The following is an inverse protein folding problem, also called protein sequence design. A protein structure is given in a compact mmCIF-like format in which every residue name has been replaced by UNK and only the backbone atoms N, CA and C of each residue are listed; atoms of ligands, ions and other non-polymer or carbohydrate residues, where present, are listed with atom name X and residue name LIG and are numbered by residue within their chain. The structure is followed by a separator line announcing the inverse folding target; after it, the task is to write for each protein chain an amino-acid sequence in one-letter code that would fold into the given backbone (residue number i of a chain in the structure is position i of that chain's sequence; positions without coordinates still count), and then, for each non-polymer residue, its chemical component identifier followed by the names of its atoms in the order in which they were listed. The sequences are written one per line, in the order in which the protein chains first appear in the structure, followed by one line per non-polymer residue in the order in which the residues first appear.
data_IF_623582285333
#
_entry.id   IF_623582285333
#
_cell.length_a   1.000
_cell.length_b   1.000
_cell.length_c   1.000
_cell.angle_alpha   90.00
_cell.angle_beta   90.00
_cell.angle_gamma   90.00
#
_symmetry.space_group_name_H-M   'P 1'
#
loop_
_entity.id
_entity.type
_entity.pdbx_description
1 polymer ?
#
# COMPACT_ATOMS: atom_id res chain seq x y z
N UNK A 1 -0.22 -10.51 8.22
CA UNK A 1 -0.88 -9.57 8.90
C UNK A 1 -0.89 -10.57 10.10
N UNK A 2 -0.64 -9.75 11.10
CA UNK A 2 -1.18 -10.29 12.30
C UNK A 2 -0.73 -11.18 12.89
N UNK A 3 0.32 -11.65 12.84
CA UNK A 3 0.66 -13.28 12.39
C UNK A 3 1.37 -13.49 14.04
N UNK A 4 1.74 -12.75 14.50
CA UNK A 4 2.25 -12.71 16.10
C UNK A 4 1.63 -12.43 16.88
N UNK A 5 1.55 -13.08 18.42
CA UNK A 5 1.12 -12.33 19.47
C UNK A 5 1.85 -11.54 20.65
N UNK A 6 3.13 -11.49 20.00
CA UNK A 6 4.22 -10.69 20.75
C UNK A 6 5.28 -10.54 20.12
N UNK A 7 6.09 -9.55 19.85
CA UNK A 7 6.94 -8.79 19.64
C UNK A 7 8.02 -10.08 19.59
N UNK A 8 8.38 -10.91 20.85
CA UNK A 8 9.58 -11.55 20.73
C UNK A 8 9.59 -12.57 19.76
N UNK A 9 8.51 -13.27 18.95
CA UNK A 9 8.31 -13.99 17.77
C UNK A 9 8.49 -13.21 16.67
N UNK A 10 8.31 -11.84 16.39
CA UNK A 10 9.00 -11.14 15.36
C UNK A 10 10.49 -11.21 15.47
N UNK A 11 10.75 -10.79 16.98
CA UNK A 11 12.74 -10.90 16.82
C UNK A 11 13.47 -11.94 16.52
N UNK A 12 12.56 -13.43 16.40
CA UNK A 12 13.16 -14.66 16.41
C UNK A 12 13.07 -14.52 15.02
N UNK A 13 11.82 -13.91 14.15
CA UNK A 13 12.45 -13.82 12.98
C UNK A 13 13.31 -13.28 12.20
N UNK A 14 13.39 -11.57 12.82
CA UNK A 14 14.26 -11.01 12.68
C UNK A 14 15.73 -11.50 12.63
N UNK A 15 16.05 -12.03 13.63
CA UNK A 15 17.34 -12.92 13.82
C UNK A 15 17.23 -13.84 13.19
N UNK A 16 16.46 -14.53 12.22
CA UNK A 16 16.55 -15.80 11.20
C UNK A 16 16.85 -15.10 9.83
N UNK A 17 16.03 -13.95 9.31
CA UNK A 17 16.58 -13.49 8.70
C UNK A 17 17.74 -12.74 8.14
N UNK A 18 18.24 -12.33 9.63
CA UNK A 18 19.90 -11.85 9.41
C UNK A 18 20.86 -12.93 9.65
N UNK A 19 20.58 -14.31 9.84
CA UNK A 19 21.45 -15.41 9.69
C UNK A 19 21.58 -15.58 8.01
N UNK A 20 20.45 -15.37 7.10
CA UNK A 20 19.99 -15.76 5.94
C UNK A 20 20.70 -15.34 5.08
N UNK A 21 20.94 -13.70 5.56
CA UNK A 21 21.10 -12.48 4.71
C UNK A 21 19.79 -11.88 4.05
N UNK A 22 18.68 -12.44 4.34
CA UNK A 22 17.62 -11.73 3.97
C UNK A 22 17.61 -10.31 4.14
N UNK A 23 17.68 -10.29 5.35
CA UNK A 23 17.09 -8.94 6.87
C UNK A 23 17.36 -8.06 5.69
N UNK A 24 18.88 -7.11 4.89
CA UNK A 24 18.76 -6.37 4.24
C UNK A 24 17.98 -6.23 2.54
N UNK A 25 17.06 -7.54 2.48
CA UNK A 25 16.37 -7.67 1.29
C UNK A 25 14.79 -6.97 1.52
N UNK A 26 14.64 -6.79 3.09
CA UNK A 26 13.02 -6.65 3.61
C UNK A 26 13.09 -4.89 3.68
N UNK A 27 12.17 -4.46 2.75
CA UNK A 27 11.69 -3.08 2.91
C UNK A 27 11.34 -2.46 3.93
N UNK A 28 10.54 -2.93 4.58
CA UNK A 28 9.37 -3.11 5.44
C UNK A 28 8.92 -4.14 5.68
N UNK A 29 8.19 -4.30 7.30
CA UNK A 29 7.50 -5.31 7.68
C UNK A 29 5.52 -4.88 7.74
N UNK A 30 4.53 -5.53 7.23
CA UNK A 30 3.51 -5.07 7.76
C UNK A 30 2.52 -5.62 8.58
N UNK A 31 1.77 -5.04 9.21
CA UNK A 31 1.40 -5.66 10.76
C UNK A 31 1.97 -6.81 10.55
N UNK A 32 2.88 -7.14 11.54
CA UNK A 32 3.57 -8.52 11.73
C UNK A 32 2.74 -9.01 13.22
N UNK A 33 2.53 -8.10 14.15
CA UNK A 33 1.73 -8.26 15.20
C UNK A 33 0.16 -8.45 15.51
N UNK A 34 -0.58 -9.17 16.04
CA UNK A 34 -1.83 -8.77 16.36
C UNK A 34 -2.65 -6.93 16.70
N UNK A 35 -3.39 -6.77 16.36
CA UNK A 35 -3.94 -5.41 15.97
C UNK A 35 -4.20 -4.95 17.79
N UNK A 36 -4.49 -6.41 18.19
CA UNK A 36 -4.36 -5.89 20.09
C UNK A 36 -2.87 -5.81 20.68
N UNK A 37 -2.24 -6.22 20.29
CA UNK A 37 -0.44 -5.48 20.74
C UNK A 37 -0.05 -4.47 20.71
N UNK A 38 0.14 -4.36 22.01
CA UNK A 38 0.15 -2.81 22.56
C UNK A 38 2.23 -2.72 22.62
N UNK A 39 2.79 -3.79 22.26
CA UNK A 39 4.32 -3.32 22.32
C UNK A 39 4.75 -2.31 21.07
N UNK A 40 5.65 -1.38 22.20
CA UNK A 40 6.63 -0.41 21.49
C UNK A 40 7.51 -0.49 20.07
N UNK A 41 7.35 -0.70 19.00
CA UNK A 41 7.83 -1.11 18.20
C UNK A 41 9.01 -0.25 17.59
N UNK A 42 9.00 0.83 17.93
CA UNK A 42 10.03 1.82 17.56
C UNK A 42 11.27 1.83 18.03
N UNK A 43 11.54 1.19 18.57
CA UNK A 43 13.49 0.36 18.90
C UNK A 43 13.52 -0.67 18.14
N UNK A 44 12.86 -0.89 17.02
CA UNK A 44 13.16 -1.76 15.60
C UNK A 44 14.10 -1.38 14.63
N UNK A 45 14.89 -1.53 14.50
CA UNK A 45 16.10 -0.86 13.48
C UNK A 45 15.13 -0.97 12.09
N UNK A 46 14.56 -2.13 11.84
CA UNK A 46 13.36 -2.60 10.54
C UNK A 46 12.28 -1.78 10.65
N UNK A 47 11.86 -1.14 9.62
CA UNK A 47 10.66 -0.41 9.30
C UNK A 47 9.07 -1.59 9.54
N UNK A 48 8.51 -0.94 10.24
CA UNK A 48 7.02 -1.92 10.96
C UNK A 48 5.82 -0.58 10.35
N UNK A 49 5.23 -1.52 8.96
CA UNK A 49 3.84 -0.87 8.61
C UNK A 49 2.53 -1.19 9.23
N UNK A 50 1.69 -0.03 9.90
CA UNK A 50 0.44 -0.55 10.16
C UNK A 50 -0.92 -0.38 9.67
N UNK A 51 -1.35 -1.14 9.23
CA UNK A 51 -2.31 -1.33 8.13
C UNK A 51 -4.06 -1.76 8.52
N UNK A 52 -4.01 -2.66 9.25
CA UNK A 52 -5.42 -3.03 9.53
C UNK A 52 -5.47 -2.66 11.21
N UNK A 53 -4.71 -2.20 11.89
CA UNK A 53 -4.64 -1.84 13.37
C UNK A 53 -4.40 -0.01 13.31
N UNK A 54 -4.03 0.44 11.91
CA UNK A 54 -4.13 1.62 11.71
C UNK A 54 -6.05 1.72 10.24
N UNK A 55 -6.87 1.33 10.63
CA UNK A 55 -8.19 1.18 10.03
C UNK A 55 -8.44 2.32 9.75
N UNK A 56 -8.28 4.02 10.78
CA UNK A 56 -8.87 5.24 11.01
C UNK A 56 -7.65 5.92 11.46
N UNK A 57 -8.07 7.64 11.20
CA UNK A 57 -6.66 8.32 11.40
C UNK A 57 -6.47 8.36 13.30
N UNK A 58 -7.19 7.78 14.25
CA UNK A 58 -6.94 7.32 15.76
C UNK A 58 -6.17 6.35 15.52
N UNK A 59 -6.35 5.56 14.60
CA UNK A 59 -5.51 4.19 14.92
C UNK A 59 -3.91 4.51 14.33
N UNK A 60 -3.79 5.43 12.72
CA UNK A 60 -3.08 5.56 12.46
C UNK A 60 -2.13 6.25 13.79
N UNK A 61 -2.57 7.17 14.26
CA UNK A 61 -1.96 8.37 15.29
C UNK A 61 -1.16 7.31 16.18
N UNK A 62 -2.65 6.77 16.44
CA UNK A 62 -2.10 5.56 18.17
C UNK A 62 -0.02 5.00 17.70
N UNK A 63 -0.86 3.91 16.29
CA UNK A 63 0.52 3.18 15.89
C UNK A 63 1.78 4.01 15.56
N UNK A 64 1.59 5.16 15.04
CA UNK A 64 3.28 5.98 15.13
C UNK A 64 3.83 6.35 16.58
N UNK A 65 2.84 6.55 17.35
CA UNK A 65 3.14 6.83 18.85
C UNK A 65 3.57 5.08 19.07
N UNK A 66 3.16 4.26 18.94
CA UNK A 66 3.96 3.03 19.24
C UNK A 66 5.17 2.84 18.81
N UNK A 67 5.64 3.91 17.49
CA UNK A 67 6.99 3.44 16.99
C UNK A 67 6.75 2.58 15.50
N UNK A 68 5.27 2.58 14.93
CA UNK A 68 5.15 1.98 13.60
C UNK A 68 5.81 3.55 12.79
N UNK A 69 6.42 3.10 11.36
CA UNK A 69 7.70 3.39 11.04
C UNK A 69 6.96 3.94 9.37
N UNK A 70 5.65 3.37 9.50
CA UNK A 70 4.76 3.09 8.08
C UNK A 70 3.33 3.31 8.31
N UNK A 71 2.76 3.57 7.62
CA UNK A 71 1.35 3.40 7.27
C UNK A 71 1.44 2.81 5.77
N UNK A 72 0.14 1.79 5.93
CA UNK A 72 -0.55 1.29 4.23
C UNK A 72 -1.77 1.96 4.19
N UNK A 73 -2.09 2.42 3.55
CA UNK A 73 -3.40 3.26 3.01
C UNK A 73 -4.40 2.51 1.63
N UNK A 74 -5.75 1.99 2.31
CA UNK A 74 -6.56 1.21 1.17
C UNK A 74 -7.45 2.57 0.72
N UNK A 75 -7.69 3.22 -0.37
CA UNK A 75 -8.17 4.21 -0.77
C UNK A 75 -9.87 3.73 -1.03
N UNK A 76 -9.96 2.62 -0.88
CA UNK A 76 -11.34 2.07 -0.85
C UNK A 76 -11.84 1.01 0.06
N UNK A 77 -10.72 0.69 0.86
CA UNK A 77 -11.67 0.17 2.44
C UNK A 77 -11.05 0.75 3.48
N UNK A 78 -10.04 2.15 3.17
CA UNK A 78 -10.24 2.96 4.76
C UNK A 78 -11.02 4.15 3.83
N UNK A 79 -11.98 4.78 2.94
CA UNK A 79 -11.85 5.74 2.12
C UNK A 79 -10.76 6.35 1.40
N UNK A 80 -11.29 7.19 0.18
CA UNK A 80 -9.90 8.21 -0.22
C UNK A 80 -9.97 9.18 0.81
N UNK A 81 -11.22 9.53 1.20
CA UNK A 81 -10.96 10.76 2.41
C UNK A 81 -9.86 10.83 3.84
N UNK A 82 -10.48 9.50 4.11
CA UNK A 82 -9.82 9.10 5.34
C UNK A 82 -8.08 8.85 5.03
N UNK A 83 -7.97 8.15 3.72
CA UNK A 83 -6.86 7.14 3.27
C UNK A 83 -5.82 8.90 3.08
N UNK A 84 -6.82 10.08 2.67
CA UNK A 84 -5.93 11.40 2.41
C UNK A 84 -5.73 12.06 3.59
N UNK A 85 -6.22 12.17 4.71
CA UNK A 85 -6.01 12.86 5.82
C UNK A 85 -4.96 11.78 6.95
N UNK A 86 -4.80 10.66 6.72
CA UNK A 86 -3.97 9.77 7.19
C UNK A 86 -2.44 9.88 6.56
N UNK A 87 -2.52 10.26 5.19
CA UNK A 87 -1.46 10.39 4.68
C UNK A 87 -0.75 12.01 4.76
N UNK A 88 -1.80 12.79 5.11
CA UNK A 88 -1.13 14.06 5.45
C UNK A 88 -0.75 14.49 6.66
N UNK A 89 -1.32 13.35 7.82
CA UNK A 89 -0.87 13.53 9.20
C UNK A 89 0.81 12.57 8.74
N UNK A 90 1.19 11.63 8.15
CA UNK A 90 2.39 11.08 8.26
C UNK A 90 2.66 12.00 7.86
N UNK A 91 2.51 12.54 6.21
CA UNK A 91 3.46 13.89 5.83
C UNK A 91 4.45 14.83 6.62
N UNK A 92 3.40 15.10 7.42
CA UNK A 92 3.56 15.92 8.78
C UNK A 92 4.77 15.57 9.59
N UNK A 93 4.76 13.91 9.67
CA UNK A 93 5.68 13.58 10.98
C UNK A 93 6.40 12.66 10.05
N UNK A 94 6.71 12.65 8.76
CA UNK A 94 8.09 12.03 8.14
C UNK A 94 7.67 10.75 8.07
N UNK A 95 6.17 10.41 8.24
CA UNK A 95 6.42 9.10 7.91
C UNK A 95 5.90 8.24 6.33
N UNK A 96 6.53 7.69 6.05
CA UNK A 96 6.34 6.90 4.27
C UNK A 96 5.06 6.41 4.48
N UNK A 97 3.58 6.38 3.51
CA UNK A 97 2.84 5.83 3.16
C UNK A 97 2.92 4.08 2.00
N UNK A 98 2.21 3.44 1.78
CA UNK A 98 2.17 2.60 0.61
C UNK A 98 0.60 2.62 0.35
N UNK A 99 0.16 2.44 -0.80
CA UNK A 99 -1.25 2.61 -0.70
C UNK A 99 -1.23 0.06 -1.08
N UNK A 100 -2.08 -0.16 -0.65
CA UNK A 100 -2.19 -1.43 -1.38
C UNK A 100 -3.36 -1.60 -1.07
N UNK A 101 -4.26 -2.23 -2.08
CA UNK A 101 -5.39 -3.01 -2.61
C UNK A 101 -5.81 -4.12 -1.68
N UNK A 102 -7.12 -4.27 -2.03
CA UNK A 102 -7.91 -5.75 -1.28
C UNK A 102 -8.49 -7.16 -2.58
N UNK A 103 -7.46 -6.87 -4.02
CA UNK A 103 -7.90 -7.53 -5.21
C UNK A 103 -8.74 -7.21 -5.66
N UNK A 104 -8.66 -5.60 -6.30
CA UNK A 104 -9.81 -4.85 -7.07
C UNK A 104 -9.74 -5.24 -8.42
N UNK A 105 -10.53 -5.04 -9.15
CA UNK A 105 -10.82 -5.13 -10.71
C UNK A 105 -9.90 -4.00 -11.22
N UNK A 106 -9.84 -4.05 -12.51
CA UNK A 106 -8.46 -2.81 -13.30
C UNK A 106 -8.67 -1.63 -12.89
N UNK A 107 -9.92 -1.03 -13.08
CA UNK A 107 -10.69 0.43 -12.61
C UNK A 107 -9.81 0.84 -11.52
N UNK A 108 -10.17 0.11 -10.36
CA UNK A 108 -9.97 -0.03 -8.84
C UNK A 108 -8.55 -0.03 -8.40
N UNK A 109 -7.50 -0.14 -9.33
CA UNK A 109 -6.55 -0.28 -9.62
C UNK A 109 -5.85 1.11 -9.93
N UNK A 110 -6.31 1.68 -11.14
CA UNK A 110 -6.70 3.30 -11.38
C UNK A 110 -6.70 4.10 -10.10
N UNK A 111 -7.55 3.95 -9.26
CA UNK A 111 -8.26 4.34 -8.15
C UNK A 111 -6.98 4.52 -7.67
N UNK A 112 -6.41 3.50 -6.64
CA UNK A 112 -5.44 3.09 -5.68
C UNK A 112 -3.82 3.86 -6.98
N UNK A 113 -3.90 3.92 -8.23
CA UNK A 113 -2.84 4.73 -8.78
C UNK A 113 -2.89 6.02 -8.97
N UNK A 114 -4.28 6.90 -8.87
CA UNK A 114 -4.25 7.97 -8.06
C UNK A 114 -3.84 8.45 -6.88
N UNK A 115 -3.89 7.82 -6.00
CA UNK A 115 -3.32 8.04 -4.83
C UNK A 115 -1.91 7.62 -4.70
N UNK A 116 -1.18 6.66 -4.87
CA UNK A 116 0.08 6.15 -4.69
C UNK A 116 0.30 7.52 -5.27
N UNK A 117 0.51 7.66 -6.60
CA UNK A 117 0.86 8.50 -7.33
C UNK A 117 1.41 9.81 -6.50
N UNK A 118 0.73 10.23 -5.54
CA UNK A 118 0.58 11.30 -5.14
C UNK A 118 1.25 11.92 -3.53
N UNK A 119 1.56 10.12 -3.07
CA UNK A 119 2.25 9.95 -1.97
C UNK A 119 3.74 10.41 -1.94
N UNK A 120 4.26 11.28 -1.15
CA UNK A 120 5.90 10.94 -1.17
C UNK A 120 6.75 9.89 -1.45
N UNK A 121 7.43 9.53 -2.44
CA UNK A 121 9.01 8.67 -2.60
C UNK A 121 8.65 7.71 -1.14
N UNK A 122 8.43 6.38 -1.80
CA UNK A 122 9.09 5.57 -0.28
C UNK A 122 10.51 5.46 -0.16
N UNK A 123 10.98 5.93 1.19
CA UNK A 123 12.32 5.78 1.28
C UNK A 123 13.13 4.29 0.71
N UNK A 124 13.88 4.63 -0.23
CA UNK A 124 15.00 3.62 -0.50
C UNK A 124 14.16 3.29 -2.15
N UNK A 125 13.41 3.80 -2.74
CA UNK A 125 12.61 3.89 -4.14
C UNK A 125 12.28 5.38 -4.18
N UNK A 126 12.47 5.48 -5.36
CA UNK A 126 11.98 6.87 -6.36
C UNK A 126 10.82 6.96 -6.99
N UNK A 127 10.11 6.39 -6.21
CA UNK A 127 8.45 6.66 -6.71
C UNK A 127 7.62 6.07 -5.10
N UNK A 128 6.08 6.16 -5.87
CA UNK A 128 5.45 5.36 -4.82
C UNK A 128 5.12 4.46 -4.87
N UNK A 129 4.42 3.59 -3.89
CA UNK A 129 4.87 2.44 -3.84
C UNK A 129 3.19 2.12 -3.70
N UNK A 130 3.35 1.00 -4.45
CA UNK A 130 1.31 0.30 -4.63
C UNK A 130 1.68 -1.18 -4.62
N UNK A 131 0.75 -1.96 -3.71
CA UNK A 131 0.82 -3.38 -3.92
C UNK A 131 -0.90 -3.18 -4.83
N UNK A 132 -0.61 -4.13 -5.47
CA UNK A 132 -1.83 -4.96 -6.35
C UNK A 132 -1.67 -6.35 -6.80
N UNK A 133 -2.40 -7.20 -6.54
CA UNK A 133 -2.66 -8.33 -6.78
C UNK A 133 -3.60 -9.13 -7.61
N UNK A 134 -4.77 -8.05 -8.14
CA UNK A 134 -5.95 -8.57 -8.93
C UNK A 134 -5.78 -9.34 -10.06
N UNK A 135 -4.50 -9.01 -11.28
CA UNK A 135 -4.17 -10.08 -12.01
C UNK A 135 -3.76 -11.08 -11.65
N UNK A 136 -3.48 -11.96 -10.34
CA UNK A 136 -3.12 -12.78 -9.72
C UNK A 136 -4.30 -14.17 -9.37
N UNK A 137 -5.14 -13.29 -9.08
CA UNK A 137 -6.14 -13.58 -8.54
C UNK A 137 -7.74 -13.91 -9.15
N UNK A 138 -8.16 -12.80 -9.77
CA UNK A 138 -8.80 -13.49 -11.11
C UNK A 138 -8.88 -13.82 -12.27
N UNK A 139 -9.27 -15.17 -12.30
CA UNK A 139 -9.05 -15.59 -13.43
C UNK A 139 -9.43 -15.12 -14.91
N UNK A 140 -10.02 -13.90 -14.78
CA UNK A 140 -10.97 -13.00 -15.87
C UNK A 140 -10.68 -12.06 -16.34
N UNK A 141 -8.80 -11.76 -15.57
CA UNK A 141 -8.46 -10.41 -15.64
C UNK A 141 -8.78 -9.67 -16.79
N UNK A 142 -7.99 -10.04 -17.74
CA UNK A 142 -7.98 -9.53 -19.49
C UNK A 142 -9.66 -9.13 -19.94
N UNK A 143 -10.15 -10.23 -19.56
CA UNK A 143 -11.49 -9.51 -19.79
C UNK A 143 -12.54 -8.24 -19.36
N UNK A 144 -11.91 -8.61 -17.75
CA UNK A 144 -12.07 -7.19 -16.60
C UNK A 144 -11.51 -5.81 -17.37
N UNK A 145 -10.55 -6.39 -17.90
CA UNK A 145 -9.67 -5.24 -18.48
C UNK A 145 -10.32 -4.56 -19.86
N UNK A 146 -11.00 -5.26 -20.80
CA UNK A 146 -12.22 -4.86 -21.86
C UNK A 146 -12.94 -4.09 -21.55
N UNK A 147 -13.51 -4.11 -20.14
CA UNK A 147 -14.73 -3.48 -19.66
C UNK A 147 -13.95 -1.80 -18.64
N UNK A 148 -12.50 -1.66 -19.01
CA UNK A 148 -11.79 -0.82 -18.30
C UNK A 148 -12.12 0.52 -19.87
N UNK A 149 -12.31 1.58 -19.36
CA UNK A 149 -12.15 2.79 -20.68
C UNK A 149 -11.19 2.63 -21.64
N UNK A 150 -10.28 2.65 -20.62
CA UNK A 150 -8.37 2.87 -21.39
C UNK A 150 -7.72 1.44 -20.99
N UNK A 151 -8.41 0.47 -20.86
CA UNK A 151 -8.18 -1.09 -20.76
C UNK A 151 -6.87 -1.36 -21.35
N UNK A 152 -6.99 -0.28 -22.94
CA UNK A 152 -4.97 -1.22 -23.39
C UNK A 152 -4.11 0.66 -23.11
N UNK A 153 -4.41 1.41 -22.42
CA UNK A 153 -3.57 2.18 -22.20
C UNK A 153 -2.18 2.07 -21.57
N UNK A 154 -1.18 3.07 -21.48
CA UNK A 154 0.20 2.47 -21.21
C UNK A 154 0.00 2.46 -19.96
N UNK A 155 -0.66 3.32 -19.37
CA UNK A 155 -0.56 2.76 -17.37
C UNK A 155 -1.03 1.97 -16.65
N UNK A 156 -2.16 0.97 -18.06
CA UNK A 156 -2.49 -0.71 -17.55
C UNK A 156 -1.44 -1.67 -17.15
N UNK A 157 -0.51 -1.25 -18.08
CA UNK A 157 0.78 -2.23 -18.16
C UNK A 157 1.67 -2.27 -17.58
N UNK A 158 2.29 -3.48 -16.71
CA UNK A 158 3.04 -3.57 -15.90
C UNK A 158 4.61 -3.53 -16.83
N UNK A 159 5.66 -2.54 -16.45
CA UNK A 159 6.88 -2.99 -17.07
C UNK A 159 8.17 -2.51 -15.66
N UNK A 160 8.54 -4.43 -15.74
CA UNK A 160 9.91 -4.55 -14.27
C UNK A 160 8.80 -3.90 -12.82
N UNK A 161 7.86 -4.56 -13.12
CA UNK A 161 7.16 -4.25 -11.73
C UNK A 161 6.96 -2.28 -11.26
N UNK A 162 6.94 -1.83 -12.93
CA UNK A 162 6.64 -0.29 -12.81
C UNK A 162 5.18 0.04 -13.47
N UNK A 163 3.92 0.77 -12.96
CA UNK A 163 3.25 1.50 -13.92
C UNK A 163 3.90 3.06 -14.02
N UNK A 164 4.04 2.94 -15.86
CA UNK A 164 3.86 4.07 -16.48
C UNK A 164 3.27 5.16 -16.34
N UNK A 165 2.63 6.31 -15.37
CA UNK A 165 1.79 7.40 -15.98
C UNK A 165 2.31 7.98 -16.13
N UNK A 166 1.74 8.56 -17.26
CA UNK A 166 2.44 9.63 -18.77
C UNK A 166 0.88 10.69 -18.29
N UNK A 167 1.16 11.76 -18.99
CA UNK A 167 -0.23 12.86 -19.19
C UNK A 167 -1.67 12.79 -19.47
N UNK A 168 -1.56 11.59 -20.61
CA UNK A 168 -3.20 11.37 -20.51
C UNK A 168 -3.44 10.59 -18.93
N UNK A 169 -2.50 9.57 -18.69
CA UNK A 169 -3.23 9.13 -16.69
C UNK A 169 -3.35 10.20 -16.08
N UNK A 170 -3.16 11.11 -15.79
CA UNK A 170 -2.97 11.96 -15.37
C UNK A 170 -4.53 13.31 -15.58
N UNK A 171 -4.67 13.54 -17.30
CA UNK A 171 -5.60 14.50 -17.26
C UNK A 171 -7.19 13.86 -17.40
N UNK A 172 -7.30 12.05 -17.52
CA UNK A 172 -8.19 11.62 -17.18
C UNK A 172 -8.01 10.58 -16.14
N UNK A 173 -7.14 10.70 -14.95
CA UNK A 173 -7.21 10.11 -13.86
C UNK A 173 -7.37 8.82 -14.11
N UNK A 174 -6.73 8.05 -14.99
CA UNK A 174 -6.69 6.60 -15.32
C UNK A 174 -7.82 6.57 -15.84
N UNK A 175 -8.92 7.02 -16.04
CA UNK A 175 -10.48 6.49 -16.20
C UNK A 175 -11.46 6.47 -15.75
N UNK A 176 -10.87 6.63 -13.95
CA UNK A 176 -11.89 6.27 -13.36
C UNK A 176 -13.35 7.26 -12.99
N UNK A 177 -13.18 8.23 -14.26
CA UNK A 177 -14.24 9.29 -13.70
C UNK A 177 -15.38 8.96 -15.49
N UNK A 178 -15.04 8.17 -16.54
CA UNK A 178 -14.96 8.33 -17.63
C UNK A 178 -16.45 7.01 -17.59
N UNK A 179 -17.74 7.06 -18.40
CA UNK A 179 -18.63 5.96 -19.09
C UNK A 179 -17.87 4.75 -18.80
N UNK A 180 -18.06 3.45 -18.19
CA UNK A 180 -17.80 2.25 -18.36
C UNK A 180 -18.65 1.87 -19.92
N UNK A 181 -18.04 0.94 -20.54
CA UNK A 181 -18.45 0.65 -22.08
C UNK A 181 -19.75 -0.45 -22.07
N UNK A 182 -19.98 -0.33 -20.80
CA UNK A 182 -20.99 -2.14 -20.88
C UNK A 182 -22.03 -0.95 -19.79
N UNK A 183 -22.10 0.31 -19.55
CA UNK A 183 -23.39 0.57 -18.61
C UNK A 183 -24.59 1.63 -19.08
#
# INVERSE_FOLDING_TARGET
NGRYEKKETLLKFLDAAKKTGAYDQILFIEEPVTEENEEFMGDLEIRVGADESAHDYEGAVRRIQMGYKALVLKGIAKTLSMSMKMAGFAYEKGIPCICADLTVSPLLVDWHKNLACRLSPFPGLNMGLLETNGNLNYKNWEQMKSYHPYGNASWTKVDKGVFNLDTEFYSKSGGIFEPLPHY
#
